data_IF_100712185485
#
_entry.id   IF_100712185485
#
_cell.length_a   1.000
_cell.length_b   1.000
_cell.length_c   1.000
_cell.angle_alpha   90.00
_cell.angle_beta   90.00
_cell.angle_gamma   90.00
#
_symmetry.space_group_name_H-M   'P 1'
#
loop_
_entity.id
_entity.type
_entity.pdbx_description
1 polymer ?
#
# COMPACT_ATOMS: atom_id res chain seq x y z
N UNK A 1 -19.55 2.96 0.64
CA UNK A 1 -19.60 2.06 -0.32
C UNK A 1 -18.11 1.72 -0.66
N UNK A 2 -17.80 0.67 -0.68
CA UNK A 2 -16.60 0.71 -0.96
C UNK A 2 -16.41 1.15 -2.55
N UNK A 3 -15.61 1.87 -3.14
CA UNK A 3 -15.01 2.33 -4.27
C UNK A 3 -14.42 0.96 -5.43
N UNK A 4 -15.24 0.32 -6.05
CA UNK A 4 -14.14 -0.62 -7.18
C UNK A 4 -14.12 0.52 -8.45
N UNK A 5 -12.89 0.35 -8.84
CA UNK A 5 -12.24 0.82 -9.83
C UNK A 5 -11.44 -0.37 -10.70
N UNK A 6 -11.26 -0.09 -12.33
CA UNK A 6 -10.91 -0.68 -13.25
C UNK A 6 -9.41 -0.33 -12.92
N UNK A 7 -8.40 -1.42 -12.39
CA UNK A 7 -6.79 -0.82 -12.58
C UNK A 7 -6.19 -0.09 -13.41
N UNK A 8 -6.71 -0.07 -14.78
CA UNK A 8 -6.23 0.44 -15.82
C UNK A 8 -6.49 1.82 -16.08
N UNK A 9 -7.85 2.05 -15.39
CA UNK A 9 -8.07 3.06 -15.26
C UNK A 9 -7.22 4.13 -14.20
N UNK A 10 -7.20 3.59 -13.12
CA UNK A 10 -6.25 3.88 -12.14
C UNK A 10 -5.15 4.36 -12.15
N UNK A 11 -4.40 3.32 -13.09
CA UNK A 11 -2.63 3.67 -14.35
C UNK A 11 -2.82 4.56 -14.65
N UNK A 12 -4.02 4.84 -15.83
CA UNK A 12 -3.99 5.92 -16.74
C UNK A 12 -4.61 7.27 -16.26
N UNK A 13 -4.54 7.74 -15.01
CA UNK A 13 -5.33 8.44 -14.40
C UNK A 13 -4.05 8.90 -13.70
N UNK A 14 -3.15 8.09 -12.76
CA UNK A 14 -2.04 8.16 -11.79
C UNK A 14 -0.91 8.97 -12.97
N UNK A 15 -1.18 8.46 -13.80
CA UNK A 15 0.21 8.73 -15.19
C UNK A 15 -0.14 9.89 -15.66
N UNK A 16 -1.44 10.40 -16.17
CA UNK A 16 -1.93 11.51 -16.57
C UNK A 16 -1.68 12.95 -15.15
N UNK A 17 -1.83 12.11 -14.37
CA UNK A 17 -1.50 13.27 -12.93
C UNK A 17 -0.06 13.74 -12.54
N UNK A 18 1.25 12.28 -12.87
CA UNK A 18 2.38 12.52 -12.99
C UNK A 18 2.65 13.89 -13.84
N UNK A 19 2.05 13.10 -15.29
CA UNK A 19 2.86 14.04 -16.33
C UNK A 19 2.05 15.40 -16.57
N UNK A 20 1.17 15.68 -16.16
CA UNK A 20 0.10 17.12 -16.15
C UNK A 20 1.41 18.22 -15.39
N UNK A 21 1.82 17.64 -13.58
CA UNK A 21 2.51 18.12 -12.57
C UNK A 21 3.94 18.08 -13.17
N UNK A 22 4.38 17.49 -14.28
CA UNK A 22 5.80 17.54 -14.45
C UNK A 22 6.60 16.69 -13.91
N UNK A 23 6.17 15.57 -13.37
CA UNK A 23 7.10 14.65 -12.81
C UNK A 23 7.92 14.32 -13.94
N UNK A 24 9.32 13.62 -13.52
CA UNK A 24 10.64 13.02 -14.10
C UNK A 24 10.27 11.95 -13.73
N UNK A 25 9.06 10.95 -14.13
CA UNK A 25 8.90 9.25 -13.99
C UNK A 25 10.11 8.67 -14.86
N UNK A 26 10.66 8.27 -14.06
CA UNK A 26 11.66 7.30 -14.36
C UNK A 26 11.62 5.48 -13.54
N UNK A 27 11.32 4.74 -14.74
CA UNK A 27 10.61 3.40 -14.84
C UNK A 27 11.94 2.69 -14.90
N UNK A 28 12.02 1.26 -15.61
CA UNK A 28 13.17 0.62 -14.97
C UNK A 28 14.46 0.61 -14.49
N UNK A 29 14.07 2.04 -13.67
CA UNK A 29 15.23 2.10 -12.38
C UNK A 29 14.98 1.90 -10.69
N UNK A 30 16.67 1.10 -10.32
CA UNK A 30 15.93 0.39 -9.60
C UNK A 30 16.86 1.04 -8.14
N UNK A 31 16.68 1.42 -7.21
CA UNK A 31 17.44 2.45 -5.81
C UNK A 31 18.40 0.89 -5.53
N UNK A 32 19.60 1.94 -4.90
CA UNK A 32 20.44 0.56 -5.28
C UNK A 32 21.16 1.19 -3.54
N UNK A 33 21.92 2.18 -3.32
CA UNK A 33 22.34 2.90 -2.00
C UNK A 33 22.04 4.16 -2.03
N UNK A 34 22.37 4.63 -0.89
CA UNK A 34 22.01 5.92 -0.21
C UNK A 34 23.15 6.97 0.46
N UNK A 35 23.27 7.89 0.16
CA UNK A 35 24.10 8.85 0.81
C UNK A 35 23.30 9.61 2.18
N UNK A 36 23.93 9.27 3.53
CA UNK A 36 23.76 9.90 4.57
C UNK A 36 24.59 10.96 5.00
N UNK A 37 24.73 11.79 5.84
CA UNK A 37 24.53 12.45 6.61
C UNK A 37 24.27 12.80 7.78
N UNK A 38 24.76 11.96 8.78
CA UNK A 38 24.44 11.52 9.87
C UNK A 38 24.82 12.71 11.16
N UNK A 39 25.56 13.46 11.00
CA UNK A 39 25.70 14.89 11.70
C UNK A 39 24.65 15.36 11.62
N UNK A 40 24.17 16.16 10.53
CA UNK A 40 23.17 16.71 9.70
C UNK A 40 22.05 16.16 9.71
N UNK A 41 21.73 14.53 10.32
CA UNK A 41 20.32 14.10 9.82
C UNK A 41 19.88 13.76 8.55
N UNK A 42 20.28 13.87 7.78
CA UNK A 42 19.62 13.91 6.35
C UNK A 42 20.19 12.87 5.72
N UNK A 43 19.10 12.86 4.48
CA UNK A 43 19.51 12.07 3.05
C UNK A 43 20.68 12.80 2.32
N UNK A 44 21.77 13.37 1.86
CA UNK A 44 22.21 14.14 0.72
C UNK A 44 21.97 13.49 -0.68
N UNK A 45 21.94 12.13 -1.12
CA UNK A 45 21.62 11.66 -2.33
C UNK A 45 21.13 10.17 -2.19
N UNK A 46 20.50 9.38 -2.91
CA UNK A 46 20.41 8.11 -3.67
C UNK A 46 21.30 7.59 -4.71
N UNK A 47 21.26 6.72 -4.86
CA UNK A 47 21.98 6.44 -6.09
C UNK A 47 21.45 5.21 -6.73
N UNK A 48 20.86 5.53 -7.75
CA UNK A 48 20.12 4.65 -8.47
C UNK A 48 20.33 4.06 -9.75
N UNK A 49 19.83 2.75 -10.47
CA UNK A 49 20.47 2.00 -11.43
C UNK A 49 19.38 1.78 -12.54
N UNK A 50 19.64 2.00 -14.03
CA UNK A 50 18.65 1.70 -14.62
C UNK A 50 19.01 0.33 -15.48
N UNK A 51 18.32 0.22 -16.83
CA UNK A 51 18.05 -1.43 -16.94
C UNK A 51 19.43 -1.39 -18.00
N UNK A 52 20.51 -0.66 -18.31
CA UNK A 52 21.46 -0.82 -18.45
C UNK A 52 22.60 -0.88 -17.75
N UNK A 53 22.44 -0.85 -16.52
CA UNK A 53 23.86 -0.53 -15.45
C UNK A 53 23.81 0.64 -15.34
N UNK A 54 23.63 1.57 -15.76
CA UNK A 54 23.99 3.01 -15.31
C UNK A 54 24.08 3.27 -14.21
N UNK A 55 24.48 3.39 -13.20
CA UNK A 55 24.67 4.45 -11.98
C UNK A 55 24.00 5.82 -12.07
N UNK A 56 22.91 6.81 -11.21
CA UNK A 56 22.63 7.84 -11.54
C UNK A 56 22.91 8.25 -9.84
N UNK A 57 23.36 9.20 -9.74
CA UNK A 57 23.62 10.27 -8.32
C UNK A 57 22.53 11.29 -8.55
N UNK A 58 21.08 11.26 -7.59
CA UNK A 58 19.90 11.99 -7.17
C UNK A 58 20.00 12.49 -6.12
N UNK A 59 20.12 14.03 -6.15
CA UNK A 59 20.37 14.83 -4.88
C UNK A 59 18.24 15.53 -5.06
N UNK A 60 18.39 15.31 -3.59
CA UNK A 60 16.76 16.38 -3.16
C UNK A 60 16.82 16.96 -2.30
N UNK A 61 16.17 17.91 -1.63
CA UNK A 61 15.98 18.36 -0.47
C UNK A 61 15.33 17.35 0.37
N UNK A 62 14.08 17.03 -0.25
CA UNK A 62 13.32 15.54 0.89
C UNK A 62 13.47 14.50 -0.13
N UNK A 63 13.32 13.49 0.69
CA UNK A 63 12.60 11.93 0.25
C UNK A 63 11.70 11.58 0.58
N UNK A 64 10.85 10.86 -0.22
CA UNK A 64 9.68 10.03 0.44
C UNK A 64 9.96 8.69 -0.10
N UNK A 65 10.13 7.90 0.66
CA UNK A 65 9.95 5.98 0.34
C UNK A 65 8.41 5.99 0.68
N UNK A 66 8.62 5.48 -0.42
CA UNK A 66 6.89 4.85 -0.93
C UNK A 66 6.90 3.29 -1.15
N UNK A 67 8.02 2.67 -1.20
CA UNK A 67 8.68 1.36 -1.63
C UNK A 67 7.80 -0.08 -1.39
N UNK A 68 6.67 0.45 -0.28
CA UNK A 68 6.37 -0.83 0.66
C UNK A 68 6.85 -1.32 1.34
N UNK A 69 8.06 -1.50 1.79
CA UNK A 69 9.14 -2.01 2.90
C UNK A 69 10.11 -1.16 3.03
N UNK A 70 10.14 -0.02 3.10
CA UNK A 70 10.98 1.39 3.42
C UNK A 70 12.66 0.89 3.03
N UNK A 71 12.69 0.07 1.59
CA UNK A 71 14.27 0.46 1.49
C UNK A 71 14.93 1.93 1.88
N UNK A 72 14.40 2.36 1.34
CA UNK A 72 15.43 3.94 1.58
C UNK A 72 15.52 4.07 2.86
N UNK A 73 14.02 4.07 3.76
CA UNK A 73 14.63 4.01 5.50
C UNK A 73 15.65 2.83 5.88
N UNK A 74 15.63 2.09 5.81
CA UNK A 74 16.21 1.08 6.20
C UNK A 74 17.53 1.38 5.53
N UNK A 75 18.06 1.26 4.13
CA UNK A 75 19.38 1.64 3.75
C UNK A 75 20.01 2.84 4.65
N UNK A 76 18.82 3.95 4.59
CA UNK A 76 19.70 5.01 5.51
C UNK A 76 19.80 4.77 7.39
N UNK A 77 19.95 3.41 7.31
CA UNK A 77 19.73 3.14 9.18
C UNK A 77 18.58 3.73 9.66
N UNK A 78 17.61 3.91 9.20
CA UNK A 78 16.44 4.25 10.39
C UNK A 78 16.32 2.78 10.83
N UNK A 79 15.38 3.25 12.31
CA UNK A 79 15.20 1.92 12.76
C UNK A 79 13.66 1.24 12.46
N UNK A 80 13.50 -0.28 11.89
CA UNK A 80 12.24 -0.67 11.66
C UNK A 80 11.85 -2.30 12.83
N UNK A 81 10.86 -2.45 12.51
CA UNK A 81 10.05 -3.43 13.10
C UNK A 81 9.48 -4.68 12.02
N UNK A 82 9.73 -6.03 12.04
CA UNK A 82 8.91 -6.89 11.10
C UNK A 82 8.18 -8.02 12.62
N UNK A 83 6.57 -8.26 11.83
CA UNK A 83 5.89 -9.13 12.99
C UNK A 83 5.24 -8.18 13.77
N UNK A 84 4.51 -8.84 14.58
CA UNK A 84 4.17 -8.74 16.10
C UNK A 84 5.29 -8.52 17.11
N UNK A 85 4.91 -6.73 17.51
CA UNK A 85 5.66 -6.65 19.01
C UNK A 85 4.81 -7.24 20.11
N UNK A 86 5.60 -7.45 21.08
CA UNK A 86 5.46 -7.86 22.73
C UNK A 86 4.32 -7.08 22.86
N UNK A 87 3.45 -7.64 24.50
CA UNK A 87 2.42 -6.64 25.29
C UNK A 87 3.62 -5.28 25.66
N UNK A 88 4.56 -5.91 26.05
CA UNK A 88 5.19 -4.99 27.21
C UNK A 88 6.09 -3.75 26.14
N UNK A 89 5.82 -3.73 24.78
CA UNK A 89 6.77 -2.84 23.89
C UNK A 89 6.36 -1.79 23.60
N UNK A 90 4.24 -1.71 23.18
CA UNK A 90 3.43 -0.71 23.68
C UNK A 90 2.36 -1.12 24.31
N UNK A 91 2.22 -1.85 25.25
CA UNK A 91 0.76 -2.21 26.05
C UNK A 91 -0.29 -2.58 25.22
N UNK A 92 -0.05 -3.22 24.24
CA UNK A 92 -1.36 -3.02 23.39
C UNK A 92 -1.94 -4.24 23.81
N UNK A 93 -3.21 -4.46 24.25
CA UNK A 93 -3.97 -5.57 24.97
C UNK A 93 -4.26 -6.50 23.93
N UNK A 94 -4.49 -6.85 22.29
CA UNK A 94 -3.93 -7.77 21.41
C UNK A 94 -2.90 -8.03 21.09
N UNK A 95 -1.69 -7.70 21.88
CA UNK A 95 -0.89 -8.20 21.49
C UNK A 95 -0.16 -9.14 22.34
N UNK A 96 0.62 -10.36 21.27
CA UNK A 96 0.98 -11.88 21.81
C UNK A 96 2.40 -12.07 22.42
N UNK A 97 2.76 -12.55 23.09
CA UNK A 97 4.12 -12.64 23.63
C UNK A 97 4.41 -14.08 23.17
N UNK A 98 4.11 -14.77 22.19
CA UNK A 98 4.59 -15.97 21.79
C UNK A 98 5.71 -15.00 20.93
N UNK A 99 6.99 -16.43 20.96
CA UNK A 99 7.97 -16.54 20.25
C UNK A 99 8.04 -16.61 18.69
N UNK A 100 8.60 -15.88 18.19
CA UNK A 100 8.49 -16.56 16.89
C UNK A 100 7.85 -14.99 15.76
N UNK A 101 8.21 -15.55 14.41
CA UNK A 101 7.28 -14.02 13.69
C UNK A 101 6.69 -14.59 13.01
N UNK A 102 5.10 -13.95 12.69
CA UNK A 102 3.60 -14.52 12.30
C UNK A 102 3.55 -12.73 11.27
N UNK A 103 3.59 -13.43 10.29
CA UNK A 103 3.27 -12.17 9.21
C UNK A 103 1.61 -12.42 8.61
N UNK A 104 1.21 -11.62 7.96
CA UNK A 104 -0.20 -11.18 7.22
C UNK A 104 0.28 -12.36 5.41
N UNK A 105 -0.63 -13.04 5.39
CA UNK A 105 -0.81 -14.07 4.13
C UNK A 105 -0.02 -13.54 2.73
N UNK A 106 0.37 -13.82 1.74
CA UNK A 106 0.65 -13.17 0.49
C UNK A 106 0.11 -13.95 -0.66
N UNK A 107 -0.70 -13.29 -1.37
CA UNK A 107 -1.08 -13.91 -2.34
C UNK A 107 -1.35 -13.04 -3.50
N UNK A 108 -0.83 -12.92 -4.81
CA UNK A 108 -1.91 -12.36 -5.97
C UNK A 108 -3.40 -12.61 -6.10
N UNK A 109 -3.42 -11.09 -6.85
CA UNK A 109 -5.00 -10.97 -7.26
C UNK A 109 -4.99 -11.39 -8.61
N UNK A 110 -6.04 -11.97 -8.89
CA UNK A 110 -6.75 -12.33 -10.18
C UNK A 110 -7.92 -11.87 -10.78
N UNK A 111 -7.98 -11.90 -11.83
CA UNK A 111 -9.35 -11.77 -12.48
C UNK A 111 -9.97 -12.31 -13.63
N UNK A 112 -11.37 -12.58 -13.17
CA UNK A 112 -11.66 -13.45 -14.14
C UNK A 112 -13.23 -12.81 -14.94
N UNK A 113 -13.24 -13.12 -16.10
CA UNK A 113 -14.54 -12.95 -17.05
C UNK A 113 -15.61 -14.14 -17.22
N UNK A 114 -16.88 -13.83 -17.32
CA UNK A 114 -17.35 -14.90 -17.67
C UNK A 114 -17.53 -14.94 -18.73
N UNK A 115 -17.54 -16.32 -19.21
CA UNK A 115 -17.88 -17.20 -20.81
C UNK A 115 -19.42 -16.88 -21.20
N UNK A 116 -19.34 -16.43 -22.58
CA UNK A 116 -20.31 -15.72 -23.12
C UNK A 116 -21.19 -17.54 -23.18
N UNK A 117 -22.96 -17.28 -23.43
CA UNK A 117 -23.67 -18.32 -23.39
C UNK A 117 -23.30 -19.13 -24.71
N UNK A 118 -22.78 -19.05 -25.68
CA UNK A 118 -22.25 -20.00 -26.55
C UNK A 118 -21.13 -20.42 -26.60
N UNK A 119 -20.46 -20.22 -25.90
CA UNK A 119 -18.74 -20.75 -25.22
C UNK A 119 -19.06 -21.98 -24.35
N UNK A 120 -18.46 -23.22 -24.60
CA UNK A 120 -18.57 -24.53 -23.78
C UNK A 120 -17.16 -23.58 -22.56
N UNK A 121 -17.67 -24.48 -21.56
CA UNK A 121 -16.87 -24.31 -20.17
C UNK A 121 -15.61 -25.05 -20.45
N UNK A 122 -14.30 -23.81 -19.86
CA UNK A 122 -12.74 -24.27 -20.40
C UNK A 122 -12.12 -24.31 -18.92
N UNK A 123 -11.77 -25.38 -18.48
CA UNK A 123 -11.32 -25.65 -17.01
C UNK A 123 -9.38 -25.57 -17.90
N UNK A 124 -9.03 -24.61 -16.96
CA UNK A 124 -7.49 -24.80 -17.16
C UNK A 124 -6.81 -26.10 -16.86
N UNK A 125 -5.47 -26.25 -16.98
CA UNK A 125 -4.96 -28.02 -16.57
C UNK A 125 -4.27 -27.39 -14.77
N UNK A 126 -4.56 -27.97 -14.38
CA UNK A 126 -3.52 -27.94 -12.68
C UNK A 126 -1.95 -27.74 -13.43
N UNK A 127 -1.34 -26.68 -13.10
CA UNK A 127 -0.14 -26.84 -12.96
C UNK A 127 0.71 -27.48 -12.23
N UNK A 128 1.70 -28.01 -13.10
CA UNK A 128 2.63 -29.45 -12.39
C UNK A 128 3.77 -29.27 -11.55
N UNK A 129 4.30 -27.62 -11.56
CA UNK A 129 4.89 -27.63 -10.74
C UNK A 129 4.50 -26.29 -9.92
N UNK A 130 2.98 -26.41 -9.36
CA UNK A 130 2.53 -26.04 -8.35
C UNK A 130 3.09 -27.08 -7.26
N UNK A 131 3.47 -26.67 -5.78
CA UNK A 131 4.03 -27.06 -4.55
C UNK A 131 3.33 -27.49 -3.90
N UNK A 132 2.01 -27.46 -3.99
CA UNK A 132 0.71 -27.88 -3.26
C UNK A 132 -0.45 -28.22 -4.23
N UNK A 133 -0.95 -29.10 -3.12
CA UNK A 133 -2.43 -30.12 -3.32
C UNK A 133 -3.47 -29.39 -3.61
N UNK A 134 -4.54 -29.42 -4.25
CA UNK A 134 -5.88 -29.26 -4.52
C UNK A 134 -6.06 -29.47 -3.03
N UNK A 135 -6.22 -30.49 -1.97
CA UNK A 135 -6.98 -30.83 -1.14
C UNK A 135 -6.37 -29.74 0.13
N UNK A 136 -5.04 -29.38 0.08
CA UNK A 136 -4.12 -28.39 0.97
C UNK A 136 -4.87 -27.20 0.31
N UNK A 137 -5.11 -26.51 -0.43
CA UNK A 137 -5.58 -25.40 -1.01
C UNK A 137 -7.26 -24.96 -0.07
N UNK A 138 -7.41 -23.89 0.07
CA UNK A 138 -8.93 -23.43 0.84
C UNK A 138 -9.58 -22.85 -0.59
N UNK A 139 -10.40 -22.42 -0.45
CA UNK A 139 -11.26 -21.81 -1.30
C UNK A 139 -11.95 -19.98 -1.68
N UNK A 140 -11.58 -19.93 -0.04
CA UNK A 140 -11.77 -18.35 0.76
C UNK A 140 -10.93 -17.94 -0.25
N UNK A 141 -11.92 -16.81 -1.05
CA UNK A 141 -11.87 -15.35 -1.98
C UNK A 141 -12.46 -14.67 -1.56
N UNK A 142 -12.03 -13.48 -0.98
CA UNK A 142 -12.99 -12.20 -1.13
C UNK A 142 -12.69 -12.01 -2.45
N UNK A 143 -14.35 -11.28 -3.15
CA UNK A 143 -14.56 -11.37 -4.41
C UNK A 143 -15.18 -10.21 -4.56
N UNK A 144 -15.09 -9.11 -5.45
CA UNK A 144 -15.32 -8.03 -5.78
C UNK A 144 -15.86 -7.59 -7.19
N UNK A 145 -17.12 -7.47 -7.71
CA UNK A 145 -17.27 -6.86 -9.35
C UNK A 145 -17.01 -6.03 -9.28
N UNK A 146 -16.36 -5.66 -10.84
CA UNK A 146 -15.57 -4.89 -11.95
C UNK A 146 -17.16 -4.17 -12.47
N UNK A 147 -16.91 -2.60 -12.78
CA UNK A 147 -17.81 -2.31 -13.30
C UNK A 147 -18.24 -3.10 -14.73
N UNK A 148 -17.43 -3.77 -15.18
CA UNK A 148 -17.74 -4.46 -16.90
C UNK A 148 -18.47 -6.27 -16.48
N UNK A 149 -18.76 -6.24 -14.96
CA UNK A 149 -18.93 -7.46 -14.47
C UNK A 149 -18.02 -8.42 -14.60
N UNK A 150 -16.55 -8.31 -14.69
CA UNK A 150 -16.00 -9.42 -14.43
C UNK A 150 -15.59 -9.31 -12.66
N UNK A 151 -14.91 -10.61 -12.54
CA UNK A 151 -14.71 -10.38 -11.08
C UNK A 151 -12.89 -10.20 -10.44
N UNK A 152 -12.52 -9.27 -9.66
CA UNK A 152 -11.75 -9.61 -8.43
C UNK A 152 -11.69 -10.74 -7.96
N UNK A 153 -10.71 -11.37 -7.78
CA UNK A 153 -10.16 -12.55 -7.07
C UNK A 153 -9.04 -12.35 -6.12
N UNK A 154 -9.57 -12.24 -4.60
CA UNK A 154 -8.56 -12.23 -3.72
C UNK A 154 -8.16 -13.18 -2.90
N UNK A 155 -7.60 -14.14 -3.34
CA UNK A 155 -7.82 -15.92 -2.21
C UNK A 155 -7.24 -15.80 -0.89
N UNK A 156 -6.26 -14.56 -0.35
CA UNK A 156 -6.08 -13.77 0.83
C UNK A 156 -4.77 -15.23 1.47
N UNK A 157 -5.06 -16.09 1.16
CA UNK A 157 -4.60 -17.51 1.98
C UNK A 157 -3.15 -18.22 1.29
N UNK A 158 -2.53 -18.02 -0.04
CA UNK A 158 -2.04 -18.60 -1.03
C UNK A 158 -0.16 -18.87 -0.40
N UNK A 159 -0.19 -18.29 0.34
CA UNK A 159 1.25 -18.13 1.15
C UNK A 159 1.32 -17.59 2.51
N UNK A 160 1.58 -17.72 3.41
CA UNK A 160 2.54 -17.39 4.63
C UNK A 160 3.43 -16.11 4.43
N UNK A 161 3.10 -14.75 5.05
CA UNK A 161 3.96 -13.42 4.83
C UNK A 161 5.43 -14.20 5.21
N UNK A 162 5.59 -14.98 6.23
CA UNK A 162 6.97 -15.53 6.83
C UNK A 162 7.57 -16.16 5.53
N UNK A 163 6.85 -16.94 4.97
CA UNK A 163 7.23 -17.83 3.45
C UNK A 163 7.84 -16.83 2.45
N UNK A 164 6.47 -16.04 2.49
CA UNK A 164 7.42 -14.86 1.15
C UNK A 164 8.23 -14.24 1.54
N UNK A 165 8.75 -13.65 2.67
CA UNK A 165 9.80 -12.91 3.42
C UNK A 165 10.90 -14.12 3.30
N UNK A 166 11.14 -14.98 3.15
CA UNK A 166 11.94 -15.69 3.10
C UNK A 166 12.21 -16.45 2.27
N UNK A 167 11.32 -16.43 1.16
CA UNK A 167 11.87 -16.92 -0.24
C UNK A 167 11.62 -15.58 -0.86
N UNK A 168 11.81 -14.52 -0.67
CA UNK A 168 12.18 -13.23 -1.41
C UNK A 168 11.59 -13.66 -2.74
N UNK A 169 12.61 -13.18 -3.80
CA UNK A 169 12.33 -13.04 -5.49
C UNK A 169 11.35 -14.34 -5.68
N UNK A 170 11.58 -15.26 -5.02
CA UNK A 170 11.37 -16.65 -5.48
C UNK A 170 9.88 -17.07 -4.87
N UNK A 171 9.26 -15.92 -3.77
CA UNK A 171 7.98 -16.16 -3.68
C UNK A 171 6.88 -15.85 -4.77
N UNK A 172 7.43 -15.06 -5.52
CA UNK A 172 6.69 -14.17 -6.81
C UNK A 172 6.28 -15.92 -7.54
N UNK A 173 7.03 -16.64 -8.36
CA UNK A 173 6.79 -17.51 -8.92
C UNK A 173 6.06 -18.30 -8.26
N UNK A 174 6.02 -19.03 -7.00
CA UNK A 174 5.63 -19.62 -6.12
C UNK A 174 3.72 -19.43 -6.32
N UNK A 175 3.96 -18.26 -5.45
CA UNK A 175 2.75 -17.85 -5.20
C UNK A 175 1.62 -17.92 -6.61
N UNK A 176 2.26 -17.48 -7.79
CA UNK A 176 1.36 -17.46 -9.14
C UNK A 176 0.98 -18.54 -9.50
N UNK A 177 2.04 -20.12 -8.99
CA UNK A 177 1.64 -21.56 -9.12
C UNK A 177 0.33 -21.64 -8.41
N UNK A 178 0.47 -21.49 -7.39
CA UNK A 178 -0.27 -21.59 -6.22
C UNK A 178 -1.64 -21.24 -6.26
N UNK A 179 -1.69 -19.80 -7.11
CA UNK A 179 -3.04 -19.31 -7.59
C UNK A 179 -3.56 -19.43 -8.73
N UNK A 180 -2.41 -20.47 -9.90
CA UNK A 180 -3.63 -21.25 -10.83
C UNK A 180 -4.11 -22.37 -10.60
N UNK A 181 -3.66 -23.05 -9.47
CA UNK A 181 -3.56 -24.45 -8.50
C UNK A 181 -5.01 -24.19 -8.22
N UNK A 182 -5.23 -22.88 -7.33
CA UNK A 182 -6.36 -22.11 -6.82
C UNK A 182 -7.49 -21.99 -8.09
N UNK A 183 -7.32 -21.01 -8.73
CA UNK A 183 -8.16 -21.16 -9.86
C UNK A 183 -8.84 -22.57 -10.44
N UNK A 184 -7.87 -23.45 -10.98
CA UNK A 184 -7.90 -25.00 -11.50
C UNK A 184 -9.29 -25.65 -10.34
N UNK A 185 -8.99 -25.45 -8.52
CA UNK A 185 -9.99 -25.71 -7.68
C UNK A 185 -10.98 -25.28 -7.66
N UNK A 186 -11.24 -23.60 -7.79
CA UNK A 186 -12.47 -23.25 -8.19
C UNK A 186 -13.56 -23.54 -9.57
N UNK A 187 -12.91 -23.85 -10.68
CA UNK A 187 -13.42 -24.29 -11.95
C UNK A 187 -14.04 -25.39 -11.57
N UNK A 188 -13.58 -26.51 -10.80
CA UNK A 188 -13.79 -28.00 -10.96
C UNK A 188 -14.68 -28.16 -9.51
N UNK A 189 -14.47 -27.62 -8.57
CA UNK A 189 -14.83 -27.64 -7.36
C UNK A 189 -16.12 -26.97 -6.67
N UNK A 190 -16.09 -25.40 -7.12
CA UNK A 190 -16.93 -24.51 -6.78
C UNK A 190 -17.75 -23.60 -7.74
N UNK A 191 -17.78 -24.01 -9.41
CA UNK A 191 -18.40 -23.73 -9.97
C UNK A 191 -18.71 -22.21 -10.84
N UNK A 192 -17.08 -22.35 -11.27
CA UNK A 192 -16.53 -21.56 -11.73
C UNK A 192 -16.12 -22.31 -12.94
N UNK A 193 -16.57 -22.83 -13.31
CA UNK A 193 -16.02 -23.68 -14.64
C UNK A 193 -17.07 -22.93 -15.97
N UNK A 194 -17.56 -21.95 -15.64
CA UNK A 194 -18.50 -21.00 -16.37
C UNK A 194 -17.64 -19.17 -16.64
N UNK A 195 -16.73 -19.52 -16.05
CA UNK A 195 -15.49 -18.10 -16.27
C UNK A 195 -14.18 -18.55 -16.80
N UNK A 196 -13.34 -17.47 -16.98
CA UNK A 196 -12.00 -17.43 -17.61
C UNK A 196 -11.06 -16.40 -16.62
N UNK A 197 -9.86 -17.02 -16.42
CA UNK A 197 -8.48 -16.39 -16.08
C UNK A 197 -8.46 -15.06 -17.13
N UNK A 198 -8.44 -13.75 -16.99
CA UNK A 198 -8.14 -13.15 -17.99
C UNK A 198 -7.03 -12.14 -17.69
N UNK A 199 -6.37 -12.27 -16.14
CA UNK A 199 -5.02 -11.47 -15.93
C UNK A 199 -5.32 -11.97 -14.17
N UNK A 200 -3.64 -11.67 -14.11
CA UNK A 200 -2.98 -11.32 -12.80
C UNK A 200 -2.53 -10.43 -12.36
N UNK A 201 -2.30 -9.95 -11.11
CA UNK A 201 -1.50 -8.98 -10.97
C UNK A 201 -0.42 -9.04 -11.25
N UNK A 202 0.28 -8.27 -11.67
CA UNK A 202 1.63 -8.15 -12.00
C UNK A 202 2.84 -7.93 -10.55
N UNK A 203 2.49 -8.06 -9.52
CA UNK A 203 3.66 -7.93 -8.42
C UNK A 203 2.56 -9.41 -7.49
N UNK A 204 3.21 -9.42 -6.73
CA UNK A 204 2.77 -10.63 -5.13
C UNK A 204 2.01 -9.78 -4.57
N UNK A 205 0.94 -9.84 -4.02
CA UNK A 205 -0.10 -9.25 -2.68
C UNK A 205 0.65 -9.18 -1.28
N UNK A 206 2.17 -8.42 -0.99
CA UNK A 206 2.78 -8.86 0.38
C UNK A 206 1.86 -7.90 1.42
N UNK A 207 1.11 -8.65 2.48
CA UNK A 207 0.33 -7.08 3.45
C UNK A 207 1.10 -7.05 4.25
N UNK A 208 2.64 -7.62 4.82
CA UNK A 208 2.91 -6.81 6.26
C UNK A 208 4.33 -7.74 5.98
N UNK A 209 5.32 -6.66 6.44
CA UNK A 209 6.96 -6.84 6.42
C UNK A 209 7.58 -5.85 7.28
N UNK A 210 8.15 -5.24 6.62
CA UNK A 210 8.66 -3.91 7.22
C UNK A 210 8.30 -2.79 7.52
N UNK A 211 8.32 -2.24 9.03
CA UNK A 211 7.30 -0.90 8.63
C UNK A 211 8.46 -0.01 10.22
N UNK A 212 8.33 1.28 10.13
CA UNK A 212 9.34 2.39 10.36
C UNK A 212 9.23 2.53 12.15
N UNK A 213 9.89 2.69 13.08
CA UNK A 213 10.04 2.82 14.00
C UNK A 213 10.38 4.43 14.09
N UNK A 214 9.04 5.11 13.77
CA UNK A 214 9.30 6.84 13.96
C UNK A 214 9.26 7.40 14.89
N UNK A 215 8.92 8.79 14.43
CA UNK A 215 8.57 9.93 15.91
C UNK A 215 7.70 9.64 16.68
N UNK A 216 6.44 8.86 16.07
CA UNK A 216 5.31 8.17 16.70
C UNK A 216 4.97 6.90 16.05
N UNK A 217 4.52 6.01 17.21
CA UNK A 217 3.94 4.64 16.05
C UNK A 217 2.60 4.71 16.52
N UNK A 218 1.62 4.32 16.20
CA UNK A 218 0.07 4.59 15.93
C UNK A 218 -0.01 3.06 16.58
N UNK A 219 -0.82 2.72 17.29
CA UNK A 219 -1.07 1.68 17.99
C UNK A 219 -2.75 1.04 18.32
N UNK A 220 -3.20 0.16 18.83
CA UNK A 220 -4.05 -0.53 19.07
C UNK A 220 -5.36 0.53 19.69
N UNK A 221 -4.20 0.70 20.98
CA UNK A 221 -5.43 2.00 21.56
C UNK A 221 -5.58 3.50 20.69
N UNK A 222 -4.75 3.63 19.81
CA UNK A 222 -5.22 4.58 19.00
C UNK A 222 -6.63 4.48 18.12
N UNK A 223 -6.46 3.28 17.35
CA UNK A 223 -7.39 2.12 16.89
C UNK A 223 -8.85 2.29 17.59
N UNK A 224 -8.83 2.15 18.94
CA UNK A 224 -9.72 1.61 20.03
C UNK A 224 -10.14 3.01 20.20
N UNK A 225 -9.45 4.00 20.55
CA UNK A 225 -10.05 5.57 21.07
C UNK A 225 -10.80 5.97 20.01
N UNK A 226 -10.61 5.83 18.43
CA UNK A 226 -10.84 6.14 17.73
C UNK A 226 -11.13 7.83 17.81
N UNK A 227 -11.69 8.63 16.76
CA UNK A 227 -11.03 9.77 16.43
C UNK A 227 -11.05 10.73 17.24
N UNK A 228 -12.98 10.62 18.11
CA UNK A 228 -13.21 11.60 18.95
C UNK A 228 -12.42 11.75 20.28
N UNK A 229 -11.59 10.46 20.49
CA UNK A 229 -11.01 10.75 22.01
C UNK A 229 -9.38 10.45 21.45
N UNK A 230 -9.04 10.80 20.32
CA UNK A 230 -7.17 10.73 20.17
C UNK A 230 -7.24 12.75 20.23
N UNK A 231 -6.10 12.90 21.00
CA UNK A 231 -5.42 14.53 21.39
C UNK A 231 -4.69 14.69 20.08
N UNK A 232 -4.19 13.83 19.35
CA UNK A 232 -3.24 14.50 18.23
C UNK A 232 -3.30 15.61 17.63
N UNK A 233 -2.85 16.79 17.25
CA UNK A 233 -2.69 17.29 16.53
C UNK A 233 -2.48 18.05 15.12
N UNK A 234 -2.12 16.70 15.05
CA UNK A 234 -1.04 16.45 13.77
C UNK A 234 -2.09 15.57 12.75
N UNK A 235 -2.78 15.32 13.22
CA UNK A 235 -3.57 14.24 12.32
C UNK A 235 -4.29 14.64 11.08
N UNK A 236 -3.36 13.53 9.57
CA UNK A 236 -3.56 14.39 8.32
C UNK A 236 -4.10 12.97 7.15
N UNK A 237 -4.72 11.79 8.10
CA UNK A 237 -5.93 11.63 7.54
C UNK A 237 -6.34 10.56 8.26
N UNK A 238 -7.59 9.48 8.26
CA UNK A 238 -8.29 8.64 8.84
C UNK A 238 -8.17 7.12 8.28
N UNK A 239 -7.84 6.01 9.21
CA UNK A 239 -8.71 4.54 8.81
C UNK A 239 -9.41 3.94 9.30
N UNK A 240 -10.20 3.96 8.59
CA UNK A 240 -11.54 3.19 9.22
C UNK A 240 -11.89 1.55 8.69
N UNK A 241 -10.65 0.78 8.83
CA UNK A 241 -10.92 -0.92 8.56
C UNK A 241 -11.03 -1.25 9.97
N UNK A 242 -11.29 -2.42 9.91
CA UNK A 242 -11.10 -3.26 11.27
C UNK A 242 -9.82 -3.71 11.21
N UNK A 243 -9.15 -4.29 12.24
CA UNK A 243 -8.01 -5.05 12.72
C UNK A 243 -8.23 -6.40 11.95
N UNK A 244 -7.32 -6.57 10.02
CA UNK A 244 -7.31 -7.58 9.86
C UNK A 244 -6.28 -8.39 9.43
N UNK A 245 -5.59 -9.21 10.23
CA UNK A 245 -4.78 -10.40 10.28
C UNK A 245 -5.07 -11.22 9.07
N UNK A 246 -6.19 -11.77 8.06
CA UNK A 246 -6.34 -12.33 7.02
C UNK A 246 -5.44 -14.14 7.18
N UNK A 247 -5.93 -14.34 8.66
CA UNK A 247 -6.06 -15.53 9.22
C UNK A 247 -4.51 -16.15 9.88
N UNK A 248 -3.71 -14.99 9.56
CA UNK A 248 -2.37 -15.11 10.88
C UNK A 248 -2.68 -14.88 12.31
N UNK A 249 -3.60 -14.32 12.53
CA UNK A 249 -4.39 -13.92 13.97
C UNK A 249 -6.00 -13.27 14.04
N UNK A 250 -6.39 -13.65 15.08
CA UNK A 250 -7.99 -13.51 15.03
C UNK A 250 -7.97 -11.78 14.72
N UNK A 251 -9.11 -11.33 13.75
CA UNK A 251 -9.17 -10.40 13.42
C UNK A 251 -10.61 -9.88 14.14
N UNK A 252 -10.68 -8.59 14.58
CA UNK A 252 -11.73 -8.26 14.99
C UNK A 252 -12.31 -6.57 14.60
N UNK A 253 -13.73 -6.04 14.95
CA UNK A 253 -13.92 -4.51 14.78
C UNK A 253 -13.46 -3.85 15.28
N UNK A 254 -13.19 -2.69 15.26
CA UNK A 254 -12.95 -1.43 15.57
C UNK A 254 -14.50 -0.96 16.42
N UNK A 255 -14.64 -0.25 17.06
CA UNK A 255 -16.09 -0.01 17.78
C UNK A 255 -16.51 1.49 18.18
N UNK A 256 -15.20 2.23 17.78
CA UNK A 256 -15.58 4.19 18.45
C UNK A 256 -15.09 4.26 16.95
N UNK A 257 -15.25 4.14 16.14
CA UNK A 257 -15.13 4.66 14.72
C UNK A 257 -13.89 4.67 14.30
N UNK A 258 -13.48 5.82 13.06
CA UNK A 258 -12.29 6.22 12.34
C UNK A 258 -11.21 6.17 13.35
N UNK A 259 -10.09 6.13 13.03
CA UNK A 259 -8.77 6.49 13.78
C UNK A 259 -7.95 7.48 12.84
N UNK A 260 -7.85 8.52 13.66
CA UNK A 260 -6.61 9.62 13.01
C UNK A 260 -5.25 9.24 12.76
N UNK A 261 -4.46 9.79 11.73
CA UNK A 261 -3.22 8.87 11.33
C UNK A 261 -2.21 10.28 12.09
N UNK A 262 -1.36 10.69 12.70
CA UNK A 262 -0.57 11.14 12.81
C UNK A 262 0.21 11.51 12.14
N UNK A 263 0.64 12.78 11.78
CA UNK A 263 1.66 13.21 10.94
C UNK A 263 3.11 12.60 11.04
N UNK A 264 3.56 12.69 12.36
CA UNK A 264 4.74 11.95 12.65
C UNK A 264 5.03 9.99 12.65
N UNK A 265 3.64 9.68 12.10
CA UNK A 265 3.57 8.27 11.56
C UNK A 265 4.66 7.99 10.64
N UNK A 266 4.90 9.46 9.46
CA UNK A 266 5.72 9.04 8.49
C UNK A 266 6.86 9.99 8.81
N UNK A 267 7.45 9.96 9.63
CA UNK A 267 8.78 10.79 9.93
C UNK A 267 9.96 9.81 10.71
N UNK A 268 10.95 9.47 10.18
CA UNK A 268 11.86 8.46 11.17
C UNK A 268 12.39 9.40 12.38
N UNK A 269 13.07 8.47 13.10
CA UNK A 269 13.58 9.27 14.56
C UNK A 269 15.21 9.78 14.14
N UNK A 270 15.67 9.20 12.63
CA UNK A 270 16.89 9.40 12.24
C UNK A 270 17.17 10.39 11.28
N UNK A 271 16.44 10.55 10.87
CA UNK A 271 16.05 11.65 9.39
C UNK A 271 15.47 12.72 9.51
N UNK A 272 15.68 13.89 9.11
CA UNK A 272 14.73 14.74 9.01
C UNK A 272 13.94 15.07 7.95
N UNK A 273 15.05 14.63 6.94
CA UNK A 273 14.46 15.10 5.42
C UNK A 273 13.84 13.82 4.46
N UNK A 274 13.79 12.51 5.25
CA UNK A 274 12.80 11.47 4.60
C UNK A 274 11.96 11.66 5.18
N UNK A 275 10.46 10.83 4.26
CA UNK A 275 9.54 10.99 4.85
C UNK A 275 9.21 9.35 4.33
N UNK A 276 7.84 8.43 5.08
CA UNK A 276 8.00 7.27 4.61
C UNK A 276 6.40 6.96 4.64
N UNK A 277 5.66 6.96 3.67
CA UNK A 277 4.09 7.31 3.02
C UNK A 277 3.82 5.97 2.20
N UNK A 278 4.10 4.31 2.93
CA UNK A 278 3.59 3.39 1.85
C UNK A 278 2.97 2.49 3.74
N UNK A 279 2.38 1.23 3.25
CA UNK A 279 2.26 0.77 4.07
C UNK A 279 3.44 -0.13 5.64
N UNK A 280 4.68 0.23 5.29
CA UNK A 280 5.43 0.35 6.32
C UNK A 280 5.83 1.51 6.85
N UNK A 281 4.93 2.77 6.93
CA UNK A 281 4.78 4.08 7.71
C UNK A 281 4.74 3.61 9.54
N UNK A 282 4.77 4.27 10.47
CA UNK A 282 5.35 3.67 12.00
C UNK A 282 3.95 3.63 12.31
N UNK A 283 3.82 2.57 12.30
CA UNK A 283 2.70 1.64 13.21
C UNK A 283 2.84 0.13 13.77
N UNK A 284 2.31 0.15 14.79
CA UNK A 284 2.14 -1.05 15.75
C UNK A 284 1.48 -2.37 14.30
N UNK A 285 2.43 -3.85 14.54
CA UNK A 285 1.57 -4.72 14.01
C UNK A 285 0.11 -4.72 13.66
N UNK A 286 -0.51 -4.41 15.11
CA UNK A 286 -2.06 -4.38 14.83
C UNK A 286 -2.37 -2.87 14.16
N UNK A 287 -1.54 -1.61 14.73
CA UNK A 287 -2.06 -1.01 14.03
C UNK A 287 -2.32 -0.23 12.43
N UNK A 288 -0.84 -1.10 12.15
CA UNK A 288 -0.59 -1.42 10.32
C UNK A 288 -2.11 -2.35 9.78
N UNK A 289 -2.62 -3.24 10.64
CA UNK A 289 -3.88 -4.18 10.18
C UNK A 289 -4.74 -3.37 9.74
N UNK A 290 -5.21 -2.14 10.58
CA UNK A 290 -6.35 -1.85 10.00
C UNK A 290 -5.94 -0.25 9.32
N UNK A 291 -4.59 0.40 9.35
CA UNK A 291 -4.22 1.44 8.62
C UNK A 291 -3.58 1.63 7.50
N UNK A 292 -3.12 0.43 6.63
CA UNK A 292 -2.08 -0.07 5.57
C UNK A 292 -3.41 -0.23 4.06
N UNK A 293 -4.31 -0.04 4.07
CA UNK A 293 -5.89 0.22 2.88
C UNK A 293 -5.14 1.16 2.28
N UNK A 294 -4.96 1.16 0.79
CA UNK A 294 -5.00 1.85 -0.17
C UNK A 294 -5.47 3.12 -0.25
N UNK A 295 -6.44 3.40 -0.08
CA UNK A 295 -7.87 4.70 0.67
C UNK A 295 -6.27 5.61 1.70
N UNK A 296 -6.11 4.91 2.82
CA UNK A 296 -5.20 5.45 3.42
C UNK A 296 -3.88 5.46 3.24
N UNK A 297 -3.22 5.23 2.43
CA UNK A 297 -2.07 5.03 1.71
C UNK A 297 -1.81 6.15 0.66
N UNK A 298 -2.94 6.79 -0.22
CA UNK A 298 -3.14 7.43 -0.76
C UNK A 298 -2.75 9.08 -0.15
N UNK A 299 -3.44 8.54 0.93
CA UNK A 299 -3.47 9.82 2.06
C UNK A 299 -2.18 10.18 2.08
N UNK A 300 -1.62 9.07 3.34
CA UNK A 300 -0.89 9.79 3.66
C UNK A 300 0.24 9.88 2.36
N UNK A 301 0.68 9.40 1.07
CA UNK A 301 0.99 10.68 -0.05
C UNK A 301 1.08 11.81 -0.26
N UNK A 302 -0.45 12.30 -0.09
CA UNK A 302 -1.23 13.56 -0.49
C UNK A 302 -0.54 13.92 0.72
N UNK A 303 -0.18 13.58 2.10
CA UNK A 303 0.10 14.55 3.30
C UNK A 303 1.86 14.48 3.09
N UNK A 304 2.56 13.76 2.74
CA UNK A 304 4.35 14.07 2.17
C UNK A 304 4.45 14.46 1.66
N UNK A 305 4.10 14.00 -0.08
CA UNK A 305 4.03 15.28 -0.88
C UNK A 305 3.98 16.55 -0.54
N UNK A 306 2.80 16.94 -0.12
CA UNK A 306 2.07 18.21 0.04
C UNK A 306 2.94 19.10 1.25
N UNK A 307 3.79 18.16 2.43
CA UNK A 307 4.57 18.40 3.26
C UNK A 307 6.24 18.89 2.41
N UNK A 308 6.38 18.09 1.60
CA UNK A 308 7.34 17.86 0.84
C UNK A 308 7.53 19.59 0.02
N UNK A 309 6.46 20.09 -0.55
CA UNK A 309 6.14 20.90 -1.27
C UNK A 309 5.93 22.35 -0.40
N UNK A 310 5.79 22.23 0.86
CA UNK A 310 5.45 23.33 2.01
C UNK A 310 6.77 24.03 2.30
N UNK A 311 7.72 22.89 2.70
CA UNK A 311 8.88 23.48 3.63
C UNK A 311 10.15 23.04 3.08
N UNK A 312 10.00 22.23 2.10
CA UNK A 312 11.77 22.48 1.38
C UNK A 312 12.56 21.44 2.34
N UNK A 313 13.56 22.64 2.79
CA UNK A 313 14.39 22.09 3.48
C UNK A 313 14.36 22.34 4.87
N UNK A 314 13.34 23.25 5.11
CA UNK A 314 12.37 23.31 6.91
C UNK A 314 12.00 22.55 7.48
N UNK A 315 12.53 21.31 7.44
CA UNK A 315 12.47 20.14 8.00
C UNK A 315 11.68 20.20 9.75
N UNK A 316 12.35 21.53 10.47
CA UNK A 316 12.06 22.14 11.61
C UNK A 316 10.53 22.64 11.83
N UNK A 317 10.19 23.05 10.18
CA UNK A 317 8.25 23.28 10.22
C UNK A 317 7.80 21.98 10.68
N UNK A 318 7.68 20.87 10.40
CA UNK A 318 7.39 19.32 10.18
C UNK A 318 6.52 19.84 11.95
N UNK A 319 7.19 20.01 13.00
CA UNK A 319 6.85 19.94 14.38
C UNK A 319 7.10 21.46 15.16
N UNK A 320 7.26 22.03 14.75
CA UNK A 320 6.74 23.41 15.31
C UNK A 320 6.19 24.91 14.83
N UNK A 321 5.84 25.51 15.18
CA UNK A 321 5.74 26.72 14.72
C UNK A 321 3.78 26.53 14.61
N UNK A 322 3.71 27.09 13.26
CA UNK A 322 2.29 27.29 12.31
C UNK A 322 2.33 26.32 11.42
N UNK A 323 3.56 25.20 11.31
CA UNK A 323 4.25 24.25 9.78
C UNK A 323 2.87 22.97 9.92
N UNK A 324 2.56 22.68 10.99
CA UNK A 324 1.55 21.23 10.98
C UNK A 324 0.12 22.35 10.05
N UNK A 325 -0.58 23.49 11.42
CA UNK A 325 -1.36 23.65 10.79
C UNK A 325 -1.55 24.65 8.90
N UNK A 326 -0.50 24.95 8.74
CA UNK A 326 -0.43 25.23 7.22
C UNK A 326 -0.74 23.77 6.39
N UNK A 327 -0.17 22.72 6.71
CA UNK A 327 -0.28 21.33 5.86
C UNK A 327 -1.73 21.15 5.99
N UNK A 328 -2.07 21.06 7.76
CA UNK A 328 -3.57 20.39 7.50
C UNK A 328 -4.52 21.19 6.28
N UNK A 329 -4.14 22.96 6.55
CA UNK A 329 -5.07 23.90 6.03
C UNK A 329 -4.97 23.47 4.59
N UNK A 330 -3.73 23.08 3.74
CA UNK A 330 -3.53 22.47 2.43
C UNK A 330 -3.92 21.19 2.21
N UNK A 331 -3.83 20.63 3.23
CA UNK A 331 -4.77 19.42 2.72
C UNK A 331 -6.53 19.33 2.58
N UNK A 332 -7.07 19.84 3.66
CA UNK A 332 -8.45 20.15 3.47
C UNK A 332 -8.71 20.78 2.30
N UNK A 333 -7.81 22.12 1.86
CA UNK A 333 -7.64 22.92 0.55
C UNK A 333 -7.93 21.81 -0.82
N UNK A 334 -7.10 20.64 -0.64
CA UNK A 334 -6.86 19.46 -1.86
C UNK A 334 -7.74 18.61 -1.65
N UNK A 335 -8.91 18.98 -0.09
CA UNK A 335 -10.21 17.74 -0.28
C UNK A 335 -10.13 16.61 0.47
N UNK A 336 -8.79 16.91 1.24
CA UNK A 336 -8.77 15.81 2.38
C UNK A 336 -9.69 15.99 3.47
N UNK A 337 -10.67 15.06 3.94
CA UNK A 337 -11.01 15.28 5.34
C UNK A 337 -10.27 15.05 6.08
N UNK A 338 -9.90 15.74 6.68
CA UNK A 338 -9.53 15.99 8.33
C UNK A 338 -10.51 15.60 9.68
N UNK A 339 -11.87 16.29 9.26
CA UNK A 339 -13.30 15.72 10.44
C UNK A 339 -14.13 14.92 10.12
N UNK A 340 -15.22 14.47 11.15
CA UNK A 340 -15.53 13.51 10.33
C UNK A 340 -16.84 14.28 9.71
N UNK A 341 -16.92 15.48 9.90
CA UNK A 341 -18.11 16.74 9.77
C UNK A 341 -17.78 16.58 7.52
N UNK A 342 -16.54 16.88 7.56
CA UNK A 342 -16.09 16.84 6.36
C UNK A 342 -15.92 15.76 5.28
N UNK A 343 -15.30 14.03 6.38
CA UNK A 343 -15.63 13.22 5.56
C UNK A 343 -16.96 12.61 5.28
N UNK A 344 -17.79 12.87 5.50
CA UNK A 344 -19.32 12.35 5.26
C UNK A 344 -19.73 13.16 3.82
N UNK A 345 -19.52 12.82 2.70
CA UNK A 345 -19.52 12.38 0.93
C UNK A 345 -19.70 14.18 0.89
N UNK A 346 -19.82 15.12 1.25
CA UNK A 346 -19.72 16.41 1.13
C UNK A 346 -18.43 17.06 0.38
N UNK A 347 -17.47 16.47 0.24
CA UNK A 347 -16.18 16.49 -0.27
C UNK A 347 -15.73 16.45 -1.67
N UNK A 348 -16.79 15.97 -2.40
CA UNK A 348 -17.25 15.72 -3.65
C UNK A 348 -18.40 16.55 -4.57
N UNK A 349 -18.94 17.42 -3.79
CA UNK A 349 -19.96 17.83 -4.08
C UNK A 349 -19.94 19.11 -4.85
N UNK A 350 -18.50 19.66 -4.77
CA UNK A 350 -17.81 20.61 -5.29
C UNK A 350 -16.82 20.93 -5.98
N UNK A 351 -15.72 19.23 -6.42
CA UNK A 351 -14.94 19.06 -7.25
C UNK A 351 -15.06 19.18 -8.75
N UNK A 352 -15.03 19.97 -9.54
CA UNK A 352 -15.31 20.28 -10.62
C UNK A 352 -14.64 19.04 -11.16
N UNK A 353 -15.80 18.48 -11.92
CA UNK A 353 -15.38 16.66 -12.99
C UNK A 353 -14.02 17.34 -13.66
N UNK A 354 -12.68 16.29 -13.27
CA UNK A 354 -11.55 16.40 -14.47
C UNK A 354 -12.31 16.31 -16.00
N UNK A 355 -11.42 17.85 -16.65
CA UNK A 355 -12.37 18.33 -18.11
C UNK A 355 -13.06 17.06 -19.00
N UNK A 356 -14.01 16.31 -19.07
CA UNK A 356 -14.09 15.43 -19.77
C UNK A 356 -13.84 16.01 -21.40
N UNK A 357 -12.76 15.04 -21.57
CA UNK A 357 -12.12 15.00 -22.92
C UNK A 357 -12.49 13.44 -23.36
N UNK A 358 -13.36 14.33 -24.13
CA UNK A 358 -14.35 14.23 -25.55
C UNK A 358 -12.73 14.01 -26.32
N UNK A 359 -11.89 13.11 -26.97
CA UNK A 359 -11.56 13.36 -28.12
C UNK A 359 -10.81 12.06 -28.17
N UNK A 360 -11.60 11.49 -28.96
CA UNK A 360 -10.89 9.83 -29.87
C UNK A 360 -9.62 10.39 -31.17
N UNK A 361 -8.01 10.55 -30.69
CA UNK A 361 -7.35 10.57 -31.43
C UNK A 361 -6.04 11.29 -31.04
N UNK A 362 -5.32 10.91 -30.21
CA UNK A 362 -3.82 11.28 -29.51
C UNK A 362 -3.38 9.98 -28.51
N UNK A 363 -3.04 8.90 -29.33
CA UNK A 363 -1.91 8.18 -28.82
C UNK A 363 -0.60 8.73 -28.71
N UNK A 364 -0.28 9.14 -26.93
CA UNK A 364 0.43 9.13 -26.73
C UNK A 364 1.66 8.10 -27.03
N UNK A 365 2.83 8.64 -28.18
CA UNK A 365 3.49 7.70 -28.69
C UNK A 365 4.85 7.08 -27.57
N UNK A 366 4.03 5.90 -27.11
CA UNK A 366 5.38 5.00 -25.88
C UNK A 366 6.03 5.02 -27.33
N UNK A 367 7.23 4.73 -27.81
CA UNK A 367 8.57 4.31 -28.48
C UNK A 367 8.78 3.27 -27.68
N UNK A 368 8.54 1.77 -28.39
CA UNK A 368 9.33 0.86 -27.67
C UNK A 368 10.87 0.48 -28.17
N UNK A 369 11.85 0.48 -27.17
CA UNK A 369 12.63 0.23 -27.75
C UNK A 369 13.08 -1.32 -28.29
N UNK A 370 13.28 -1.46 -29.62
CA UNK A 370 13.72 -3.03 -30.05
C UNK A 370 14.57 -3.90 -28.87
N UNK A 371 13.85 -5.35 -28.43
CA UNK A 371 14.25 -6.18 -28.04
C UNK A 371 16.13 -6.83 -27.07
#
# INVERSE_FOLDING_TARGET
MPITFEPAALDRVMRQLLTTAGCDVRLETRFVEVDVDRVGRRVRAIITQDATGQRQRLEADQFIDATADIYLAREAGCQSRVGPESHAEYDEPSASDAEGVVLNNASPCYRVSPLRESEAPEIEPLPERADVGLDDLRPVTSIRTYPNGDLNMNPLHLMTGVEALRLDSEAHDIAFLRARAHWHLLQTRHGFDRWRLVWMSPALGIRETHRLVGRYVLREQDLDAGLAAQSHDDIITFADHAIDFHGSRPSRAVSNGPCGVPFRCLLPKELDNLLVACRGASFSSIGASSCRLSRTMMMLGQAAGTAAALFGLDTAAYVSGDGMSRLRDQLVTDGVALTLEEGCLDAMAGIEPLPQILEEGASPTIVPQPR
#
